data_IF_319521308678
#
_entry.id   IF_319521308678
#
_cell.length_a   1.000
_cell.length_b   1.000
_cell.length_c   1.000
_cell.angle_alpha   90.00
_cell.angle_beta   90.00
_cell.angle_gamma   90.00
#
_symmetry.space_group_name_H-M   'P 1'
#
loop_
_entity.id
_entity.type
_entity.pdbx_description
1 polymer ?
#
# COMPACT_ATOMS: atom_id res chain seq x y z
N UNK A 1 -4.24 -2.09 -8.12
CA UNK A 1 -4.63 -3.10 -6.67
C UNK A 1 -6.16 -3.13 -6.22
N UNK A 2 -6.98 -1.38 -6.09
CA UNK A 2 -8.21 -1.44 -5.57
C UNK A 2 -9.12 -2.44 -6.06
N UNK A 3 -9.01 -2.65 -8.08
CA UNK A 3 -9.80 -3.40 -8.63
C UNK A 3 -9.42 -5.02 -8.74
N UNK A 4 -7.67 -5.12 -7.94
CA UNK A 4 -7.71 -6.76 -7.95
C UNK A 4 -8.52 -7.37 -6.82
N UNK A 5 -8.46 -6.28 -5.43
CA UNK A 5 -8.99 -6.51 -4.14
C UNK A 5 -10.64 -6.87 -4.51
N UNK A 6 -10.77 -5.86 -4.93
CA UNK A 6 -12.36 -5.84 -5.52
C UNK A 6 -12.97 -7.22 -6.11
N UNK A 7 -12.51 -7.81 -7.38
CA UNK A 7 -12.46 -9.02 -7.89
C UNK A 7 -12.53 -10.02 -6.85
N UNK A 8 -11.33 -10.21 -6.45
CA UNK A 8 -11.04 -11.22 -5.35
C UNK A 8 -12.20 -11.18 -4.13
N UNK A 9 -13.16 -10.26 -3.56
CA UNK A 9 -14.19 -10.11 -2.81
C UNK A 9 -15.28 -10.89 -3.37
N UNK A 10 -15.34 -10.74 -4.80
CA UNK A 10 -16.31 -10.74 -5.39
C UNK A 10 -16.33 -12.36 -5.34
N UNK A 11 -15.35 -12.64 -5.88
CA UNK A 11 -15.13 -14.68 -6.07
C UNK A 11 -15.67 -15.36 -4.49
N UNK A 12 -14.75 -14.70 -3.48
CA UNK A 12 -14.88 -14.72 -2.40
C UNK A 12 -16.08 -15.06 -2.06
N UNK A 13 -17.38 -14.41 -1.94
CA UNK A 13 -18.68 -13.93 -2.06
C UNK A 13 -19.06 -15.36 -2.66
N UNK A 14 -18.79 -15.23 -4.22
CA UNK A 14 -19.72 -16.47 -4.69
C UNK A 14 -19.67 -17.65 -4.30
N UNK A 15 -17.88 -17.96 -3.91
CA UNK A 15 -17.64 -19.35 -3.35
C UNK A 15 -18.25 -19.28 -1.88
N UNK A 16 -18.38 -18.67 -1.07
CA UNK A 16 -18.93 -18.78 0.16
C UNK A 16 -20.37 -19.49 -0.12
N UNK A 17 -21.29 -18.83 -0.79
CA UNK A 17 -22.64 -19.02 -1.20
C UNK A 17 -22.61 -20.36 -1.56
N UNK A 18 -21.68 -20.74 -2.66
CA UNK A 18 -21.83 -22.23 -2.98
C UNK A 18 -21.55 -23.27 -1.98
N UNK A 19 -20.26 -22.64 -1.23
CA UNK A 19 -19.94 -24.01 0.11
C UNK A 19 -21.00 -23.66 1.27
N UNK A 20 -21.80 -22.93 1.21
CA UNK A 20 -22.68 -22.79 2.52
C UNK A 20 -23.89 -24.17 1.84
N UNK A 21 -24.03 -23.91 0.49
CA UNK A 21 -25.16 -24.92 0.47
C UNK A 21 -24.61 -26.28 -0.14
N UNK A 22 -23.41 -26.64 -0.15
CA UNK A 22 -22.64 -28.20 -0.30
C UNK A 22 -22.07 -28.39 1.47
N UNK A 23 -22.71 -27.40 2.13
CA UNK A 23 -22.26 -28.11 3.34
C UNK A 23 -20.69 -28.35 3.79
N UNK A 24 -19.95 -27.84 3.01
CA UNK A 24 -18.91 -27.66 2.67
C UNK A 24 -18.31 -26.76 3.65
N UNK A 25 -18.27 -26.80 5.42
CA UNK A 25 -17.92 -25.87 6.47
C UNK A 25 -16.78 -25.19 6.30
N UNK A 26 -15.93 -25.90 5.93
CA UNK A 26 -14.51 -25.77 6.04
C UNK A 26 -13.98 -24.96 4.79
N UNK A 27 -14.48 -24.65 3.55
CA UNK A 27 -14.09 -23.78 2.86
C UNK A 27 -15.08 -22.49 2.81
N UNK A 28 -16.27 -22.71 3.61
CA UNK A 28 -17.05 -21.52 3.95
C UNK A 28 -15.90 -20.52 5.14
N UNK A 29 -15.31 -20.88 5.86
CA UNK A 29 -14.25 -20.62 6.67
C UNK A 29 -13.22 -20.05 6.33
N UNK A 30 -12.54 -20.83 5.46
CA UNK A 30 -11.70 -19.85 4.84
C UNK A 30 -11.82 -18.92 3.96
N UNK A 31 -13.13 -18.94 2.87
CA UNK A 31 -13.42 -17.99 2.38
C UNK A 31 -13.68 -16.78 3.32
N UNK A 32 -14.23 -16.63 4.30
CA UNK A 32 -14.94 -15.70 5.13
C UNK A 32 -13.65 -14.91 5.61
N UNK A 33 -12.49 -15.65 6.04
CA UNK A 33 -11.67 -15.97 6.21
C UNK A 33 -10.39 -14.52 5.55
N UNK A 34 -10.52 -14.81 4.50
CA UNK A 34 -10.10 -14.28 3.31
C UNK A 34 -10.89 -12.83 2.84
N UNK A 35 -11.82 -13.26 3.05
CA UNK A 35 -12.69 -12.05 2.40
C UNK A 35 -12.21 -10.56 3.60
N UNK A 36 -12.35 -10.75 5.14
CA UNK A 36 -11.60 -10.33 5.91
C UNK A 36 -10.63 -9.45 5.76
N UNK A 37 -9.50 -11.05 5.83
CA UNK A 37 -8.18 -10.34 5.02
C UNK A 37 -8.30 -9.45 4.22
N UNK A 38 -8.98 -9.30 3.35
CA UNK A 38 -8.83 -8.73 1.89
C UNK A 38 -8.99 -7.11 2.46
N UNK A 39 -10.61 -7.10 3.03
CA UNK A 39 -11.10 -6.53 3.75
C UNK A 39 -10.17 -4.99 4.25
N UNK A 40 -9.10 -5.91 5.41
CA UNK A 40 -7.91 -5.43 6.27
C UNK A 40 -7.01 -5.03 5.18
N UNK A 41 -6.59 -5.25 4.15
CA UNK A 41 -5.59 -4.65 3.28
C UNK A 41 -6.18 -3.52 2.79
N UNK A 42 -7.49 -3.55 1.83
CA UNK A 42 -8.04 -2.55 1.53
C UNK A 42 -8.42 -1.26 2.51
N UNK A 43 -8.52 -1.29 3.48
CA UNK A 43 -9.00 -0.02 4.63
C UNK A 43 -7.26 0.32 4.82
N UNK A 44 -6.39 -0.48 5.09
CA UNK A 44 -4.68 -0.24 5.57
C UNK A 44 -4.13 0.96 4.41
N UNK A 45 -4.65 -0.07 3.30
CA UNK A 45 -3.76 0.17 2.18
C UNK A 45 -4.24 2.09 1.49
N UNK A 46 -5.20 2.45 2.11
CA UNK A 46 -5.39 3.85 2.31
C UNK A 46 -4.91 5.26 3.73
N UNK A 47 -3.81 4.11 4.45
CA UNK A 47 -3.39 5.04 5.74
C UNK A 47 -2.40 5.74 5.01
N UNK A 48 -2.82 7.28 4.81
CA UNK A 48 -1.90 8.08 4.28
C UNK A 48 -0.74 8.44 5.63
N UNK A 49 0.15 8.70 5.33
CA UNK A 49 1.11 8.85 6.40
C UNK A 49 1.18 10.50 6.95
N UNK A 50 1.27 10.56 7.86
CA UNK A 50 0.97 12.13 8.24
C UNK A 50 1.74 12.72 8.16
N UNK A 51 2.84 13.66 7.47
CA UNK A 51 4.28 13.83 7.82
C UNK A 51 3.86 15.20 9.35
N UNK A 52 5.37 15.25 9.84
CA UNK A 52 5.67 16.26 11.01
C UNK A 52 4.93 17.52 10.22
N UNK A 53 4.08 18.66 10.47
CA UNK A 53 3.27 19.46 10.58
C UNK A 53 4.68 20.81 10.03
N UNK A 54 5.68 20.33 10.61
CA UNK A 54 7.08 21.80 10.36
C UNK A 54 7.48 21.20 8.62
N UNK A 55 7.49 19.28 8.67
CA UNK A 55 8.12 19.27 7.26
C UNK A 55 6.51 19.61 5.90
N UNK A 56 5.38 19.59 6.56
CA UNK A 56 4.77 20.22 5.15
C UNK A 56 4.80 21.82 5.12
N UNK A 57 4.78 22.62 6.03
CA UNK A 57 5.08 23.76 5.79
C UNK A 57 6.33 24.18 5.12
N UNK A 58 7.68 23.47 5.31
CA UNK A 58 8.55 23.55 4.37
C UNK A 58 8.24 23.15 3.04
N UNK A 59 7.46 22.17 2.60
CA UNK A 59 7.34 21.70 1.27
C UNK A 59 6.33 22.36 0.53
N UNK A 60 6.10 23.52 1.57
CA UNK A 60 4.27 23.95 0.86
C UNK A 60 5.13 25.29 0.30
N UNK A 61 5.96 25.75 1.31
CA UNK A 61 7.17 26.94 1.01
C UNK A 61 7.72 26.45 -0.22
N UNK A 62 8.59 25.28 -0.18
CA UNK A 62 9.27 25.02 -1.71
C UNK A 62 8.51 25.13 -2.91
N UNK A 63 7.28 24.12 -2.78
CA UNK A 63 6.30 23.89 -3.72
C UNK A 63 5.85 25.43 -4.33
N UNK A 64 5.97 26.70 -3.62
CA UNK A 64 5.39 27.91 -4.20
C UNK A 64 6.84 28.44 -4.47
N UNK A 65 8.04 28.33 -4.74
CA UNK A 65 9.06 28.69 -4.64
C UNK A 65 9.47 28.24 -6.25
N UNK A 66 9.37 27.11 -6.63
CA UNK A 66 9.12 26.61 -7.60
C UNK A 66 8.40 25.80 -8.92
N UNK A 67 6.95 26.66 -8.68
CA UNK A 67 5.50 26.67 -8.95
C UNK A 67 5.61 25.25 -9.08
N UNK A 68 5.34 24.24 -8.33
CA UNK A 68 5.56 22.53 -8.29
C UNK A 68 4.05 21.64 -7.46
N UNK A 69 3.61 21.36 -7.74
CA UNK A 69 2.80 19.97 -7.27
C UNK A 69 3.58 19.98 -5.35
N UNK A 70 2.84 20.00 -4.50
CA UNK A 70 3.56 19.80 -3.13
C UNK A 70 3.91 18.16 -3.22
N UNK A 71 3.27 17.27 -3.59
CA UNK A 71 3.22 16.28 -3.38
C UNK A 71 4.50 15.20 -4.78
N UNK A 72 4.59 15.92 -5.81
CA UNK A 72 5.42 16.12 -6.74
C UNK A 72 6.60 16.21 -6.32
N UNK A 73 6.88 16.95 -5.45
CA UNK A 73 8.06 17.85 -4.85
C UNK A 73 9.06 16.44 -3.56
N UNK A 74 7.47 16.15 -2.95
CA UNK A 74 7.60 15.17 -2.10
C UNK A 74 8.36 13.65 -2.65
N UNK A 75 7.13 13.51 -4.13
CA UNK A 75 7.72 12.31 -4.83
C UNK A 75 9.38 12.00 -5.19
N UNK A 76 9.46 13.07 -5.77
CA UNK A 76 10.95 13.34 -6.37
C UNK A 76 11.95 13.11 -4.87
N UNK A 77 11.83 13.74 -3.81
CA UNK A 77 12.70 13.66 -2.42
C UNK A 77 12.80 12.24 -2.41
N UNK A 78 11.63 11.78 -2.14
CA UNK A 78 11.35 10.48 -1.96
C UNK A 78 12.25 9.38 -2.76
N UNK A 79 12.30 9.38 -4.11
CA UNK A 79 13.14 8.82 -4.98
C UNK A 79 14.40 8.92 -4.94
N UNK A 80 14.68 10.32 -4.81
CA UNK A 80 16.50 10.83 -4.73
C UNK A 80 16.88 9.72 -3.23
N UNK A 81 16.08 9.77 -2.43
CA UNK A 81 16.84 9.35 -1.21
C UNK A 81 16.54 7.73 -0.99
N UNK A 82 15.77 7.12 -1.63
CA UNK A 82 15.43 5.52 -2.25
C UNK A 82 16.98 5.23 -3.00
N UNK A 83 16.94 5.61 -3.77
CA UNK A 83 17.90 5.89 -5.10
C UNK A 83 19.52 5.46 -4.18
N UNK A 84 19.69 6.96 -3.09
CA UNK A 84 21.04 6.69 -2.76
C UNK A 84 21.06 5.71 -1.36
N UNK A 85 19.57 4.87 -0.81
CA UNK A 85 19.78 4.07 0.26
C UNK A 85 20.34 2.48 -0.66
N UNK A 86 19.67 2.84 -1.64
CA UNK A 86 20.39 1.36 -2.72
C UNK A 86 21.41 1.21 -3.05
N UNK A 87 22.09 2.14 -3.14
CA UNK A 87 23.85 2.78 -3.70
C UNK A 87 24.68 2.28 -2.61
N UNK A 88 23.99 2.76 -1.58
CA UNK A 88 24.57 2.10 0.01
C UNK A 88 24.79 1.32 0.60
N UNK A 89 24.22 0.31 0.37
CA UNK A 89 23.59 -1.23 0.16
C UNK A 89 24.16 -2.27 -0.59
N UNK A 90 25.15 -1.55 -1.84
CA UNK A 90 25.98 -2.61 -2.91
C UNK A 90 27.09 -2.34 -2.39
N UNK A 91 27.46 -1.03 -1.99
CA UNK A 91 28.93 -0.66 -1.55
C UNK A 91 29.28 -1.27 -0.18
N UNK A 92 28.70 -2.25 0.55
CA UNK A 92 29.42 -2.69 1.85
C UNK A 92 29.62 -4.13 1.39
N UNK A 93 29.82 -4.14 0.22
CA UNK A 93 30.57 -5.84 -0.13
C UNK A 93 32.25 -5.34 0.17
N UNK A 94 32.35 -5.61 1.20
CA UNK A 94 34.26 -5.25 1.70
C UNK A 94 34.29 -6.71 0.95
N UNK A 95 35.13 -6.87 0.22
CA UNK A 95 35.62 -8.03 -0.20
C UNK A 95 37.08 -8.41 0.28
N UNK A 96 36.55 -9.43 0.70
CA UNK A 96 38.11 -10.09 1.48
C UNK A 96 39.60 -9.90 0.90
#
# INVERSE_FOLDING_TARGET
MRMLFGVSMLIAIVAAIDAARGAHWDQFALLCALGVLSLIALVTAGRGVRPRPDLMNWVEQQAALTDDDPNRLVDRALAAYRAQMLSATEDGRVDP
#
